data_IF_726185270656
#
_entry.id   IF_726185270656
#
_cell.length_a   1.000
_cell.length_b   1.000
_cell.length_c   1.000
_cell.angle_alpha   90.00
_cell.angle_beta   90.00
_cell.angle_gamma   90.00
#
_symmetry.space_group_name_H-M   'P 1'
#
loop_
_entity.id
_entity.type
_entity.pdbx_description
1 polymer ?
#
# COMPACT_ATOMS: atom_id res chain seq x y z
N UNK A 1 -9.42 0.99 9.80
CA UNK A 1 -9.25 -0.39 9.37
C UNK A 1 -10.56 -1.00 8.12
N UNK A 2 -11.96 -0.59 8.42
CA UNK A 2 -13.32 -1.24 7.18
C UNK A 2 -12.80 -0.22 6.15
N UNK A 3 -12.92 1.00 6.11
CA UNK A 3 -12.33 2.58 5.77
C UNK A 3 -11.05 1.94 4.44
N UNK A 4 -10.23 1.09 4.90
CA UNK A 4 -8.90 0.76 3.77
C UNK A 4 -9.63 -0.35 3.55
N UNK A 5 -10.12 -1.37 4.02
CA UNK A 5 -10.56 -2.46 3.00
C UNK A 5 -11.28 -2.58 1.94
N UNK A 6 -12.57 -1.58 2.22
CA UNK A 6 -13.32 -1.32 1.30
C UNK A 6 -12.63 -0.44 -0.13
N UNK A 7 -11.38 0.13 0.37
CA UNK A 7 -10.70 1.34 -0.85
C UNK A 7 -9.82 -0.12 -1.54
N UNK A 8 -9.20 -1.14 -0.50
CA UNK A 8 -8.52 -2.12 -1.14
C UNK A 8 -9.15 -2.80 -2.23
N UNK A 9 -10.79 -3.26 -1.80
CA UNK A 9 -11.58 -3.86 -2.59
C UNK A 9 -11.51 -3.71 -4.13
N UNK A 10 -11.50 -1.86 -4.22
CA UNK A 10 -11.88 -1.53 -5.36
C UNK A 10 -10.15 -1.18 -6.33
N UNK A 11 -9.57 -1.06 -5.66
CA UNK A 11 -7.85 -1.67 -6.34
C UNK A 11 -8.16 -3.15 -6.57
N UNK A 12 -8.81 -3.94 -6.50
CA UNK A 12 -8.76 -5.30 -6.64
C UNK A 12 -7.71 -5.98 -5.97
N UNK A 13 -7.01 -5.37 -4.66
CA UNK A 13 -6.08 -6.08 -3.95
C UNK A 13 -5.07 -5.14 -4.22
N UNK A 14 -4.02 -5.53 -3.27
CA UNK A 14 -2.17 -5.06 -2.92
C UNK A 14 -2.27 -4.32 -1.48
N UNK A 15 -1.52 -3.25 -1.61
CA UNK A 15 -1.26 -2.83 -0.21
C UNK A 15 -2.04 -1.44 -0.17
N UNK A 16 -2.70 -0.75 0.54
CA UNK A 16 -3.29 0.50 1.01
C UNK A 16 -2.85 1.10 2.45
N UNK A 17 -2.33 2.08 2.57
CA UNK A 17 -1.89 3.00 4.22
C UNK A 17 -3.24 3.88 4.19
N UNK A 18 -3.80 3.81 5.09
CA UNK A 18 -4.90 5.17 5.45
C UNK A 18 -5.00 5.36 6.93
N UNK A 19 -4.90 6.81 6.79
CA UNK A 19 -5.03 7.36 8.01
C UNK A 19 -6.05 8.42 8.25
N UNK A 20 -6.90 8.15 9.66
CA UNK A 20 -8.18 9.71 9.70
C UNK A 20 -8.94 9.91 8.32
N UNK A 21 -8.98 8.48 8.04
CA UNK A 21 -9.94 7.86 6.81
C UNK A 21 -9.49 8.38 4.99
N UNK A 22 -8.05 9.44 5.32
CA UNK A 22 -7.48 9.23 4.05
C UNK A 22 -6.57 8.42 3.65
N UNK A 23 -6.63 8.36 2.12
CA UNK A 23 -5.35 7.20 1.45
C UNK A 23 -4.62 7.77 1.51
N UNK A 24 -2.71 7.52 2.37
CA UNK A 24 -1.70 8.11 2.32
C UNK A 24 -0.85 7.43 0.82
N UNK A 25 -0.71 5.87 1.29
CA UNK A 25 -0.01 5.58 -0.01
C UNK A 25 -0.86 4.35 -0.72
N UNK A 26 -0.80 4.22 -1.72
CA UNK A 26 -1.06 2.49 -2.22
C UNK A 26 -0.20 1.70 -3.49
N UNK A 27 -0.49 0.73 -3.80
CA UNK A 27 0.27 -0.22 -4.41
C UNK A 27 -0.36 -1.10 -4.76
N UNK A 28 -1.32 -1.12 -6.19
CA UNK A 28 -2.28 -1.75 -6.52
C UNK A 28 -1.81 -3.11 -7.27
N UNK A 29 -2.53 -4.27 -6.56
CA UNK A 29 -1.70 -5.64 -7.77
C UNK A 29 -2.65 -6.20 -8.53
N UNK A 30 -3.02 -5.71 -9.43
CA UNK A 30 -3.95 -5.84 -10.69
C UNK A 30 -4.36 -7.24 -10.94
N UNK A 31 -3.17 -8.05 -10.97
CA UNK A 31 -3.06 -9.57 -11.25
C UNK A 31 -3.79 -10.29 -10.05
N UNK A 32 -4.69 -11.14 -9.87
CA UNK A 32 -5.53 -11.75 -9.02
C UNK A 32 -5.02 -11.48 -7.57
N UNK A 33 -4.83 -9.40 -7.35
CA UNK A 33 -4.33 -9.26 -5.78
C UNK A 33 -3.12 -9.41 -5.80
N UNK A 34 -2.42 -10.17 -6.11
CA UNK A 34 -0.96 -10.58 -5.50
C UNK A 34 0.06 -10.34 -6.41
N UNK A 35 -0.10 -9.86 -7.78
CA UNK A 35 1.22 -9.51 -8.94
C UNK A 35 0.57 -7.87 -9.01
N UNK A 36 1.61 -7.30 -9.92
CA UNK A 36 1.70 -5.58 -10.06
C UNK A 36 1.53 -6.24 -11.45
N UNK A 37 0.42 -5.43 -12.70
CA UNK A 37 1.18 -5.33 -13.61
C UNK A 37 2.03 -3.98 -14.27
N UNK A 38 2.36 -3.21 -13.28
CA UNK A 38 3.21 -1.86 -13.59
C UNK A 38 4.86 -2.26 -13.58
N UNK A 39 5.25 -1.06 -14.40
CA UNK A 39 6.74 -1.63 -14.66
C UNK A 39 7.92 -1.89 -13.15
N UNK A 40 8.49 -2.50 -13.05
CA UNK A 40 8.99 -2.47 -11.97
C UNK A 40 9.58 -1.30 -11.23
N UNK A 41 10.26 -0.22 -11.63
CA UNK A 41 10.36 0.88 -11.07
C UNK A 41 9.50 1.19 -10.35
N UNK A 42 8.23 1.61 -11.17
CA UNK A 42 6.88 1.71 -10.07
C UNK A 42 6.38 1.71 -9.38
N UNK A 43 6.49 0.30 -9.21
CA UNK A 43 6.20 -0.91 -8.28
C UNK A 43 7.25 -0.84 -7.25
N UNK A 44 8.49 -0.18 -7.26
CA UNK A 44 9.66 -0.67 -6.24
C UNK A 44 9.55 1.03 -5.70
N UNK A 45 9.18 2.09 -6.39
CA UNK A 45 9.27 3.27 -5.67
C UNK A 45 7.90 3.82 -5.20
N UNK A 46 6.88 2.33 -5.12
CA UNK A 46 5.46 2.96 -4.51
C UNK A 46 5.19 1.66 -3.44
N UNK A 47 6.58 0.72 -3.25
CA UNK A 47 6.45 -0.03 -2.43
C UNK A 47 7.79 0.94 -0.97
N UNK A 48 8.93 1.25 -1.39
CA UNK A 48 9.37 2.41 -0.63
C UNK A 48 8.33 2.67 -0.08
N UNK A 49 7.47 4.11 -0.82
CA UNK A 49 6.46 4.64 -0.09
C UNK A 49 5.50 4.43 0.88
N UNK A 50 5.28 3.13 0.73
CA UNK A 50 4.33 2.35 1.68
C UNK A 50 5.33 2.88 3.37
N UNK A 51 6.24 1.96 2.82
CA UNK A 51 6.95 1.44 3.98
C UNK A 51 7.60 2.59 4.65
N UNK A 52 8.12 4.18 3.44
CA UNK A 52 8.33 5.57 4.56
C UNK A 52 7.01 6.00 5.19
N UNK A 53 5.86 5.74 4.28
CA UNK A 53 4.48 6.34 5.19
C UNK A 53 3.73 5.65 6.15
N UNK A 54 4.27 4.77 6.30
CA UNK A 54 3.94 3.36 7.91
C UNK A 54 4.78 4.11 8.84
N UNK A 55 6.11 4.19 8.83
CA UNK A 55 6.96 4.53 9.60
C UNK A 55 6.89 6.13 10.43
N UNK A 56 6.38 7.04 8.98
CA UNK A 56 6.09 8.16 9.47
C UNK A 56 4.65 8.75 9.77
N UNK A 57 3.68 7.45 9.38
CA UNK A 57 2.38 7.48 10.17
C UNK A 57 2.42 7.01 11.92
N UNK A 58 3.37 6.65 12.56
CA UNK A 58 3.78 6.02 13.68
C UNK A 58 3.77 4.71 14.15
N UNK A 59 4.06 3.55 12.86
CA UNK A 59 4.23 2.84 13.10
C UNK A 59 5.68 2.41 13.63
N UNK A 60 5.64 1.85 15.00
CA UNK A 60 6.94 1.70 15.53
C UNK A 60 7.75 0.54 14.86
N UNK A 61 7.54 0.14 14.35
CA UNK A 61 8.22 -1.22 13.88
C UNK A 61 8.90 -1.22 12.04
N UNK A 62 9.91 -1.07 11.87
CA UNK A 62 10.45 -1.26 10.39
C UNK A 62 10.61 -2.78 9.99
N UNK A 63 9.84 -2.80 8.87
CA UNK A 63 9.88 -3.97 8.33
C UNK A 63 11.43 -5.00 8.82
N UNK A 64 11.07 -6.03 9.38
CA UNK A 64 12.37 -6.65 9.56
C UNK A 64 12.86 -7.42 8.07
N UNK A 65 14.57 -6.60 7.55
CA UNK A 65 14.29 -7.06 6.55
C UNK A 65 14.30 -6.27 4.97
#
# INVERSE_FOLDING_TARGET
MADACNKLTKSQGGLIVVKDGKTLASLPFQLGGILSTDPIDKVTKNLTKINDVLSDSGCKFKKPH
#
